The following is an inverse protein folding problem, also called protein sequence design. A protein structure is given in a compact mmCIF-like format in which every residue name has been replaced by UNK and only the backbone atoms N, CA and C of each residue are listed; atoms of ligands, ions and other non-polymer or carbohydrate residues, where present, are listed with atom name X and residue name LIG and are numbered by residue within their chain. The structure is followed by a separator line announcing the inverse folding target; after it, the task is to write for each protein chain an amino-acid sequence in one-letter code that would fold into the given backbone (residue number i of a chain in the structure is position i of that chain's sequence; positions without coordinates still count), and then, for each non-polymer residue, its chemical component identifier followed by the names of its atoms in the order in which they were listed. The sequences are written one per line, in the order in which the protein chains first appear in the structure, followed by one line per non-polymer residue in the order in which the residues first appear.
data_IF_117281492233
#
_entry.id   IF_117281492233
#
_cell.length_a   1.000
_cell.length_b   1.000
_cell.length_c   1.000
_cell.angle_alpha   90.00
_cell.angle_beta   90.00
_cell.angle_gamma   90.00
#
_symmetry.space_group_name_H-M   'P 1'
#
loop_
_entity.id
_entity.type
_entity.pdbx_description
1 polymer ?
#
# COMPACT_ATOMS: atom_id res chain seq x y z
N UNK A 1 -10.36 3.98 -21.79
CA UNK A 1 -11.09 4.84 -21.28
C UNK A 1 -11.49 3.64 -20.26
N UNK A 2 -10.90 4.02 -18.97
CA UNK A 2 -10.95 3.48 -17.66
C UNK A 2 -12.01 3.95 -16.78
N UNK A 3 -13.14 3.25 -16.76
CA UNK A 3 -13.95 3.97 -15.82
C UNK A 3 -12.96 3.97 -14.04
N UNK A 4 -12.97 4.55 -13.80
CA UNK A 4 -13.05 5.08 -12.30
C UNK A 4 -14.01 5.15 -12.02
N UNK A 5 -15.05 3.30 -11.78
CA UNK A 5 -15.39 3.43 -10.92
C UNK A 5 -15.48 3.62 -9.22
N UNK A 6 -15.39 4.97 -8.65
CA UNK A 6 -15.09 5.13 -7.37
C UNK A 6 -16.28 4.76 -6.49
N UNK A 7 -16.21 4.35 -5.92
CA UNK A 7 -17.24 3.89 -4.87
C UNK A 7 -17.17 5.07 -3.93
N UNK A 8 -18.04 5.84 -3.83
CA UNK A 8 -18.06 7.43 -2.52
C UNK A 8 -18.53 6.41 -1.58
N UNK A 9 -17.64 6.84 -0.65
CA UNK A 9 -18.17 6.34 0.96
C UNK A 9 -17.64 7.60 2.05
N UNK A 10 -18.56 7.43 2.70
CA UNK A 10 -18.29 8.61 3.83
C UNK A 10 -18.09 8.46 4.99
N UNK A 11 -17.37 8.19 5.51
CA UNK A 11 -16.47 8.20 7.25
C UNK A 11 -15.98 9.40 7.87
N UNK A 12 -16.75 9.46 9.36
CA UNK A 12 -16.28 9.97 9.93
C UNK A 12 -14.73 9.86 10.77
N UNK A 13 -14.34 11.23 11.00
CA UNK A 13 -13.08 10.76 11.47
C UNK A 13 -13.50 11.78 13.11
N UNK A 14 -12.69 10.51 13.91
CA UNK A 14 -12.92 10.69 15.60
C UNK A 14 -11.65 10.11 16.14
N UNK A 15 -11.32 11.19 17.15
CA UNK A 15 -10.25 11.21 17.97
C UNK A 15 -8.93 10.89 16.88
N UNK A 16 -8.57 12.00 15.89
CA UNK A 16 -7.34 11.86 14.64
C UNK A 16 -7.57 10.69 14.20
N UNK A 17 -8.31 9.74 13.69
CA UNK A 17 -8.77 8.37 13.08
C UNK A 17 -10.07 8.76 12.00
N UNK A 18 -9.87 8.37 11.06
CA UNK A 18 -10.97 8.15 10.47
C UNK A 18 -11.22 6.36 10.05
N UNK A 19 -12.36 5.80 10.46
CA UNK A 19 -12.78 4.25 10.28
C UNK A 19 -13.09 3.99 9.03
N UNK A 20 -12.08 3.11 7.52
CA UNK A 20 -12.69 2.12 7.15
C UNK A 20 -13.54 0.98 6.76
N UNK A 21 -14.21 0.75 6.47
CA UNK A 21 -15.08 -0.22 6.69
C UNK A 21 -16.12 -0.73 5.42
N UNK A 22 -16.49 -2.17 5.03
CA UNK A 22 -17.38 -2.49 3.80
C UNK A 22 -16.95 -3.34 3.38
N UNK A 23 -17.46 -4.36 2.74
CA UNK A 23 -17.24 -4.87 1.37
C UNK A 23 -16.17 -4.64 0.57
N UNK A 24 -16.47 -3.10 0.23
CA UNK A 24 -15.62 -2.76 -1.06
C UNK A 24 -14.11 -2.48 -0.49
N UNK A 25 -14.05 -2.72 0.92
CA UNK A 25 -12.30 -3.07 1.32
C UNK A 25 -11.34 -3.97 0.35
N UNK A 26 -11.82 -5.21 1.15
CA UNK A 26 -11.35 -6.60 0.02
C UNK A 26 -11.40 -6.51 -1.57
N UNK A 27 -12.27 -5.81 -1.97
CA UNK A 27 -12.26 -5.64 -3.66
C UNK A 27 -11.57 -4.12 -4.06
N UNK A 28 -10.93 -3.49 -3.33
CA UNK A 28 -9.80 -2.71 -3.46
C UNK A 28 -9.00 -3.35 -3.56
N UNK A 29 -8.34 -4.13 -2.83
CA UNK A 29 -7.00 -5.03 -2.54
C UNK A 29 -6.80 -4.41 -1.25
N UNK A 30 -7.53 -3.91 -0.20
CA UNK A 30 -7.37 -3.81 1.40
C UNK A 30 -7.36 -4.94 2.16
N UNK A 31 -6.48 -5.89 1.97
CA UNK A 31 -6.40 -7.56 2.49
C UNK A 31 -5.91 -7.24 4.19
N UNK A 32 -6.09 -7.72 5.14
CA UNK A 32 -5.80 -7.50 6.32
C UNK A 32 -4.18 -8.51 6.92
N UNK A 33 -3.45 -7.50 7.08
CA UNK A 33 -2.09 -7.98 6.95
C UNK A 33 -1.33 -7.44 5.93
N UNK A 34 -1.57 -6.83 4.92
CA UNK A 34 -0.83 -6.31 3.53
C UNK A 34 -0.80 -5.19 4.23
N UNK A 35 0.72 -4.27 4.12
CA UNK A 35 1.33 -2.78 4.62
C UNK A 35 0.31 -1.98 3.15
N UNK A 36 0.20 -0.47 3.87
CA UNK A 36 -0.36 0.19 2.91
C UNK A 36 0.74 1.51 3.32
N UNK A 37 0.40 2.11 1.51
CA UNK A 37 0.99 3.27 1.36
C UNK A 37 0.41 4.38 2.05
N UNK A 38 0.77 5.27 2.50
CA UNK A 38 -0.03 6.75 2.63
C UNK A 38 0.98 8.08 1.94
N UNK A 39 0.21 8.72 1.38
CA UNK A 39 0.61 9.89 0.85
C UNK A 39 -0.09 11.28 1.06
N UNK A 40 0.63 12.23 1.85
CA UNK A 40 -0.54 13.36 1.62
C UNK A 40 -0.45 14.03 0.34
N UNK A 41 -1.58 14.52 -0.17
CA UNK A 41 -1.82 15.29 -0.30
C UNK A 41 -2.17 16.94 -0.41
N UNK A 42 -2.34 17.69 -1.13
CA UNK A 42 -2.86 18.94 -0.95
C UNK A 42 -4.68 18.57 -0.87
N UNK A 43 -5.72 18.74 0.47
CA UNK A 43 -6.99 18.44 0.70
C UNK A 43 -6.92 17.21 0.55
N UNK A 44 -6.20 16.48 0.34
CA UNK A 44 -6.79 14.61 0.44
C UNK A 44 -5.61 14.09 0.89
N UNK A 45 -5.87 12.75 1.13
CA UNK A 45 -4.72 11.48 1.84
C UNK A 45 -5.07 10.48 0.93
N UNK A 46 -3.89 9.79 -0.05
CA UNK A 46 -4.37 8.80 -0.69
C UNK A 46 -3.64 7.44 0.00
N UNK A 47 -4.25 6.55 0.30
CA UNK A 47 -4.11 5.18 1.10
C UNK A 47 -4.07 4.63 0.10
N UNK A 48 -3.04 3.94 -0.72
CA UNK A 48 -3.11 2.24 -1.22
C UNK A 48 -2.55 1.09 -0.57
N UNK A 49 -3.31 -0.14 -0.88
CA UNK A 49 -2.63 -1.05 -0.86
C UNK A 49 -1.27 -1.21 -1.01
N UNK A 50 0.60 -1.81 -0.26
CA UNK A 50 1.40 -2.09 -0.96
C UNK A 50 1.88 -3.63 -1.31
N UNK A 51 1.33 -3.97 -2.10
CA UNK A 51 1.91 -5.28 -2.04
C UNK A 51 3.95 -5.34 -2.43
N UNK A 52 4.58 -5.92 -1.36
CA UNK A 52 6.04 -5.70 -1.07
C UNK A 52 6.69 -6.87 -2.12
N UNK A 53 5.58 -7.79 -2.98
CA UNK A 53 6.04 -8.72 -4.10
C UNK A 53 6.53 -7.92 -5.37
N UNK A 54 6.41 -6.56 -5.32
CA UNK A 54 6.83 -5.75 -6.36
C UNK A 54 7.96 -4.76 -6.02
N UNK A 55 7.98 -4.71 -4.78
CA UNK A 55 9.20 -3.99 -4.30
C UNK A 55 10.84 -4.56 -4.85
N UNK A 56 11.07 -5.49 -5.07
CA UNK A 56 12.01 -5.89 -5.36
C UNK A 56 12.50 -5.07 -7.21
N UNK A 57 11.45 -4.97 -8.03
CA UNK A 57 11.63 -4.23 -8.96
C UNK A 57 12.18 -2.53 -8.79
N UNK A 58 11.44 -2.28 -7.25
CA UNK A 58 12.04 -1.25 -7.22
C UNK A 58 13.08 -0.93 -6.36
N UNK A 59 13.85 -1.57 -6.13
CA UNK A 59 15.04 -1.84 -5.63
C UNK A 59 15.79 -2.35 -6.63
N UNK A 60 16.22 -3.02 -6.85
CA UNK A 60 16.87 -3.14 -7.94
C UNK A 60 17.11 -1.63 -9.31
N UNK A 61 15.81 -1.22 -9.38
CA UNK A 61 16.08 0.26 -9.77
C UNK A 61 16.70 1.32 -9.27
N UNK A 62 16.42 1.46 -7.62
CA UNK A 62 16.86 2.64 -7.27
C UNK A 62 18.68 2.08 -6.54
N UNK A 63 19.42 0.72 -7.23
CA UNK A 63 20.32 0.44 -6.41
C UNK A 63 21.65 0.99 -7.32
N UNK A 64 22.67 1.90 -6.92
CA UNK A 64 24.32 2.13 -7.91
C UNK A 64 24.86 0.93 -7.99
N UNK A 65 24.54 -0.35 -6.93
CA UNK A 65 25.44 -1.51 -7.51
C UNK A 65 24.12 -2.84 -7.04
N UNK A 66 24.66 -3.92 -8.14
CA UNK A 66 23.78 -5.14 -8.13
C UNK A 66 23.42 -5.64 -7.05
N UNK A 67 21.94 -5.81 -6.64
CA UNK A 67 21.49 -6.24 -5.36
C UNK A 67 21.30 -7.63 -5.21
N UNK A 68 21.79 -8.37 -4.17
CA UNK A 68 21.57 -9.60 -4.23
C UNK A 68 20.18 -10.24 -4.49
N UNK A 69 19.52 -10.56 -5.35
CA UNK A 69 18.38 -10.97 -5.05
C UNK A 69 17.81 -11.59 -3.91
N UNK A 70 18.85 -12.84 -3.82
CA UNK A 70 18.29 -13.93 -1.99
C UNK A 70 17.84 -13.67 -1.31
N UNK A 71 19.00 -12.50 -0.75
CA UNK A 71 19.00 -11.29 0.59
C UNK A 71 18.06 -10.37 0.32
N UNK A 72 17.54 -9.62 -0.86
CA UNK A 72 16.35 -8.91 -0.78
C UNK A 72 14.41 -9.35 -0.43
N UNK A 73 14.72 -10.95 -1.27
CA UNK A 73 13.56 -11.86 -0.93
C UNK A 73 13.41 -12.11 0.53
N UNK A 74 14.35 -12.67 1.16
CA UNK A 74 14.54 -12.64 2.65
C UNK A 74 14.13 -11.80 3.13
N UNK A 75 14.62 -10.35 2.92
CA UNK A 75 14.15 -8.84 4.01
C UNK A 75 12.36 -8.88 3.43
N UNK A 76 12.58 -9.17 2.12
CA UNK A 76 10.99 -9.02 2.23
C UNK A 76 9.83 -9.86 2.86
N UNK A 77 10.68 -10.85 2.35
CA UNK A 77 9.75 -11.97 4.19
C UNK A 77 9.28 -11.06 5.24
N UNK A 78 10.00 -10.36 5.84
CA UNK A 78 10.06 -9.53 7.21
C UNK A 78 10.03 -7.98 6.88
N UNK A 79 9.65 -7.72 6.31
CA UNK A 79 9.11 -5.96 5.78
C UNK A 79 7.46 -5.76 6.24
N UNK A 80 6.93 -5.24 6.85
CA UNK A 80 7.63 -3.99 7.10
C UNK A 80 8.10 -4.30 8.85
N UNK A 81 8.66 -5.19 8.88
CA UNK A 81 8.64 -5.66 10.82
C UNK A 81 7.41 -6.50 11.10
N UNK A 82 8.11 -7.36 12.18
CA UNK A 82 7.50 -8.46 12.41
C UNK A 82 6.81 -7.75 13.57
#
# INVERSE_FOLDING_TARGET
MARLCGILTYSRVERLSARLYGEWMPQAGFINGIPVKVRVMRDCIVITPQHTHGLFGCIEGMGVTRINKRSAEQWLKTFPGR
#
